data_IF_838382986951
#
_entry.id   IF_838382986951
#
_cell.length_a   1.000
_cell.length_b   1.000
_cell.length_c   1.000
_cell.angle_alpha   90.00
_cell.angle_beta   90.00
_cell.angle_gamma   90.00
#
_symmetry.space_group_name_H-M   'P 1'
#
loop_
_entity.id
_entity.type
_entity.pdbx_description
1 polymer ?
#
# COMPACT_ATOMS: atom_id res chain seq x y z
N UNK A 1 -69.57 -34.72 24.01
CA UNK A 1 -69.25 -33.82 23.10
C UNK A 1 -67.54 -34.37 23.65
N UNK A 2 -67.29 -35.56 23.99
CA UNK A 2 -65.73 -35.58 24.47
C UNK A 2 -64.85 -36.29 23.49
N UNK A 3 -64.87 -36.75 22.22
CA UNK A 3 -64.36 -37.95 21.63
C UNK A 3 -63.30 -36.67 20.89
N UNK A 4 -63.42 -35.87 20.70
CA UNK A 4 -62.76 -35.10 19.68
C UNK A 4 -61.84 -33.88 20.48
N UNK A 5 -62.05 -34.32 21.74
CA UNK A 5 -61.29 -33.37 22.99
C UNK A 5 -60.04 -34.74 23.09
N UNK A 6 -60.36 -35.86 23.18
CA UNK A 6 -59.45 -36.73 23.57
C UNK A 6 -58.30 -37.26 22.56
N UNK A 7 -59.00 -37.25 21.14
CA UNK A 7 -58.29 -36.96 19.88
C UNK A 7 -57.10 -35.75 19.63
N UNK A 8 -57.75 -34.38 19.61
CA UNK A 8 -56.96 -33.51 20.05
C UNK A 8 -56.00 -33.15 21.15
N UNK A 9 -56.02 -33.88 22.20
CA UNK A 9 -55.61 -34.31 23.79
C UNK A 9 -53.96 -35.19 22.85
N UNK A 10 -54.02 -36.28 22.23
CA UNK A 10 -53.02 -37.23 22.49
C UNK A 10 -52.75 -36.63 21.10
N UNK A 11 -53.28 -35.81 19.84
CA UNK A 11 -52.40 -35.30 19.14
C UNK A 11 -51.54 -34.28 19.12
N UNK A 12 -52.14 -33.46 20.31
CA UNK A 12 -50.62 -32.23 20.97
C UNK A 12 -49.62 -33.11 21.69
N UNK A 13 -50.09 -34.06 22.22
CA UNK A 13 -48.98 -35.23 23.17
C UNK A 13 -47.94 -35.81 22.18
N UNK A 14 -48.28 -36.46 21.08
CA UNK A 14 -47.66 -36.94 19.83
C UNK A 14 -46.48 -36.26 19.56
N UNK A 15 -47.55 -34.93 18.96
CA UNK A 15 -46.60 -33.80 18.23
C UNK A 15 -45.46 -33.12 19.48
N UNK A 16 -45.61 -32.93 20.89
CA UNK A 16 -44.52 -32.60 21.96
C UNK A 16 -43.74 -33.55 21.72
N UNK A 17 -43.72 -34.97 22.04
CA UNK A 17 -42.84 -35.90 22.43
C UNK A 17 -42.28 -36.22 20.55
N UNK A 18 -42.94 -35.93 19.77
CA UNK A 18 -41.91 -35.61 18.19
C UNK A 18 -41.45 -34.16 18.40
N UNK A 19 -41.45 -33.13 18.62
CA UNK A 19 -40.54 -32.04 18.94
C UNK A 19 -40.04 -32.36 20.07
N UNK A 20 -39.81 -32.86 20.95
CA UNK A 20 -38.81 -33.52 22.34
C UNK A 20 -37.43 -34.14 21.62
N UNK A 21 -38.28 -35.50 20.88
CA UNK A 21 -37.12 -36.42 20.74
C UNK A 21 -36.51 -35.95 18.64
N UNK A 22 -36.88 -34.62 18.60
CA UNK A 22 -36.23 -33.88 17.58
C UNK A 22 -35.45 -33.01 18.16
N UNK A 23 -35.24 -32.51 18.99
CA UNK A 23 -34.57 -31.77 20.07
C UNK A 23 -33.35 -32.66 20.62
N UNK A 24 -33.95 -33.44 21.07
CA UNK A 24 -32.85 -34.76 21.91
C UNK A 24 -31.81 -35.19 20.05
N UNK A 25 -32.61 -35.24 19.02
CA UNK A 25 -31.53 -35.54 18.03
C UNK A 25 -31.09 -34.28 17.37
N UNK A 26 -31.12 -33.53 17.65
CA UNK A 26 -30.01 -31.85 17.55
C UNK A 26 -29.39 -31.48 18.31
N UNK A 27 -29.54 -31.72 19.25
CA UNK A 27 -28.32 -32.13 20.69
C UNK A 27 -27.84 -33.02 20.23
N UNK A 28 -28.32 -34.47 20.04
CA UNK A 28 -27.33 -35.68 19.91
C UNK A 28 -26.38 -35.24 18.29
N UNK A 29 -27.02 -33.95 17.38
CA UNK A 29 -25.99 -33.58 16.84
C UNK A 29 -25.13 -32.44 16.80
N UNK A 30 -24.42 -32.02 17.61
CA UNK A 30 -23.75 -31.49 18.53
C UNK A 30 -22.53 -32.04 18.64
N UNK A 31 -21.64 -33.00 17.65
CA UNK A 31 -20.78 -33.35 17.38
C UNK A 31 -19.45 -32.18 18.04
N UNK A 32 -18.64 -32.52 19.18
CA UNK A 32 -17.37 -31.64 19.36
C UNK A 32 -16.65 -31.19 18.16
N UNK A 33 -16.93 -30.07 17.68
CA UNK A 33 -15.96 -29.29 16.45
C UNK A 33 -14.65 -29.10 17.59
N UNK A 34 -13.94 -30.12 17.16
CA UNK A 34 -12.45 -30.16 17.79
C UNK A 34 -11.72 -28.78 17.41
N UNK A 35 -11.30 -27.70 18.22
CA UNK A 35 -11.15 -26.46 17.99
C UNK A 35 -9.19 -26.80 17.85
N UNK A 36 -10.02 -27.22 16.16
CA UNK A 36 -8.23 -27.50 15.66
C UNK A 36 -7.28 -25.61 15.35
N UNK A 37 -6.93 -25.77 16.39
CA UNK A 37 -5.66 -24.47 16.54
C UNK A 37 -5.11 -24.63 15.16
N UNK A 38 -5.43 -23.62 14.52
CA UNK A 38 -4.73 -23.71 13.19
C UNK A 38 -3.38 -22.76 13.49
N UNK A 39 -2.48 -23.07 13.16
CA UNK A 39 -0.78 -22.43 13.33
C UNK A 39 -0.70 -21.48 11.86
N UNK A 40 -0.48 -20.41 11.64
CA UNK A 40 -0.14 -20.15 10.67
C UNK A 40 1.64 -19.89 10.40
N UNK A 41 2.05 -20.16 9.13
CA UNK A 41 3.38 -20.52 8.88
C UNK A 41 3.62 -19.42 7.88
N UNK A 42 4.19 -18.40 7.75
CA UNK A 42 4.55 -17.46 6.73
C UNK A 42 6.16 -17.92 6.86
N UNK A 43 6.56 -18.03 5.20
CA UNK A 43 8.11 -18.61 4.14
C UNK A 43 7.97 -17.39 3.07
N UNK A 44 9.08 -16.91 2.95
CA UNK A 44 9.48 -16.59 1.46
C UNK A 44 9.58 -17.28 0.36
N UNK A 45 9.25 -16.70 -0.61
CA UNK A 45 9.34 -17.50 -1.96
C UNK A 45 10.63 -18.48 -1.97
N UNK A 46 11.36 -19.49 -3.13
CA UNK A 46 12.60 -20.26 -2.62
C UNK A 46 12.91 -20.63 -1.16
N UNK A 47 12.31 -20.07 -0.58
CA UNK A 47 13.12 -20.66 0.96
C UNK A 47 12.82 -22.04 1.13
N UNK A 48 13.13 -22.45 2.41
CA UNK A 48 12.74 -23.67 3.46
C UNK A 48 11.59 -23.52 4.36
N UNK A 49 10.46 -24.01 3.80
CA UNK A 49 9.77 -24.14 5.28
C UNK A 49 9.91 -25.02 5.99
N UNK A 50 9.65 -24.80 7.20
CA UNK A 50 9.83 -25.91 8.18
C UNK A 50 8.27 -25.82 9.04
N UNK A 51 7.66 -26.72 9.08
CA UNK A 51 6.26 -26.82 9.38
C UNK A 51 6.23 -27.87 10.63
N UNK A 52 5.99 -27.74 12.27
CA UNK A 52 6.34 -28.55 13.21
C UNK A 52 5.26 -28.81 13.44
N UNK A 53 4.85 -30.63 13.93
CA UNK A 53 3.46 -30.84 14.01
C UNK A 53 3.42 -31.46 15.80
N UNK A 54 2.51 -30.22 15.64
CA UNK A 54 1.91 -30.44 17.48
C UNK A 54 1.30 -31.37 17.55
N UNK A 55 0.68 -32.64 16.84
CA UNK A 55 -0.08 -33.61 17.38
C UNK A 55 0.65 -34.60 18.25
N UNK A 56 1.79 -34.56 18.08
CA UNK A 56 2.97 -35.83 18.62
C UNK A 56 2.63 -35.50 20.01
N UNK A 57 2.68 -36.46 20.41
CA UNK A 57 3.15 -36.55 22.52
C UNK A 57 3.18 -37.62 22.87
N UNK A 58 3.18 -38.01 24.57
CA UNK A 58 3.46 -39.16 25.08
C UNK A 58 2.25 -40.54 24.24
N UNK A 59 1.33 -40.01 24.14
CA UNK A 59 0.53 -41.33 23.55
C UNK A 59 0.03 -40.98 22.28
N UNK A 60 0.60 -40.32 21.06
CA UNK A 60 0.10 -40.09 19.52
C UNK A 60 1.56 -40.02 18.68
N UNK A 61 1.87 -40.83 17.98
CA UNK A 61 3.16 -40.71 16.72
C UNK A 61 2.22 -40.23 16.03
N UNK A 62 3.67 -39.82 15.17
CA UNK A 62 3.47 -39.25 13.84
C UNK A 62 2.80 -40.34 12.81
N UNK A 63 2.38 -40.06 11.99
CA UNK A 63 1.53 -40.96 10.58
C UNK A 63 2.33 -40.67 9.50
N UNK A 64 1.45 -39.38 9.08
CA UNK A 64 2.06 -38.99 7.78
C UNK A 64 1.08 -37.38 7.99
N UNK A 65 1.59 -36.76 6.78
CA UNK A 65 1.00 -35.25 6.52
C UNK A 65 0.06 -35.25 5.49
N UNK A 66 -1.06 -34.60 5.52
CA UNK A 66 -1.52 -34.95 4.37
C UNK A 66 -1.42 -33.00 3.47
N UNK A 67 -1.85 -32.55 2.31
CA UNK A 67 -1.37 -31.46 1.99
C UNK A 67 -2.71 -31.58 0.76
N UNK A 68 -3.68 -30.76 1.06
CA UNK A 68 -5.07 -30.51 0.10
C UNK A 68 -5.80 -31.76 0.53
N UNK A 69 -6.45 -32.08 -0.34
CA UNK A 69 -7.16 -33.18 -0.64
C UNK A 69 -6.81 -34.79 -0.37
N UNK A 70 -6.02 -35.12 -1.38
CA UNK A 70 -5.49 -36.09 -1.75
C UNK A 70 -3.88 -36.39 -1.67
N UNK A 71 -3.39 -35.26 -1.40
CA UNK A 71 -2.02 -35.42 -1.68
C UNK A 71 -1.36 -36.01 -0.10
N UNK A 72 -0.69 -37.17 0.29
CA UNK A 72 -0.07 -37.83 0.84
C UNK A 72 1.47 -37.87 0.94
N UNK A 73 1.91 -37.18 2.16
CA UNK A 73 3.25 -37.48 2.73
C UNK A 73 3.23 -38.42 3.60
N UNK A 74 4.30 -39.13 3.74
CA UNK A 74 4.82 -39.92 4.63
C UNK A 74 5.48 -41.80 4.27
N UNK A 75 5.17 -42.09 5.32
CA UNK A 75 6.01 -43.24 5.35
C UNK A 75 5.16 -44.42 4.30
N UNK A 76 6.17 -44.76 2.95
CA UNK A 76 5.27 -45.78 1.58
C UNK A 76 4.79 -44.87 1.18
N UNK A 77 4.77 -43.89 1.30
CA UNK A 77 4.03 -42.76 -0.37
C UNK A 77 5.56 -42.01 -0.24
N UNK A 78 6.54 -42.06 -1.07
CA UNK A 78 7.58 -40.56 -1.90
C UNK A 78 6.76 -39.78 -2.36
N UNK A 79 5.90 -38.87 -2.05
CA UNK A 79 5.51 -37.46 -3.12
C UNK A 79 6.73 -36.64 -2.93
N UNK A 80 7.42 -36.68 -4.22
CA UNK A 80 8.31 -35.93 -4.98
C UNK A 80 9.76 -35.68 -3.67
N UNK A 81 10.25 -36.22 -3.15
CA UNK A 81 11.42 -36.86 -2.38
C UNK A 81 12.25 -35.80 -2.31
N UNK A 82 12.71 -35.14 -3.36
CA UNK A 82 13.55 -34.01 -3.73
C UNK A 82 12.99 -32.71 -2.85
N UNK A 83 11.82 -32.90 -2.62
CA UNK A 83 10.62 -31.62 -2.39
C UNK A 83 10.73 -31.54 -1.21
N UNK A 84 10.14 -32.58 -0.44
CA UNK A 84 9.68 -33.10 0.89
C UNK A 84 10.20 -33.97 1.53
N UNK A 85 10.81 -33.56 2.76
CA UNK A 85 11.72 -34.17 3.41
C UNK A 85 10.65 -34.25 4.96
N UNK A 86 10.95 -35.26 5.97
CA UNK A 86 9.99 -35.32 6.99
C UNK A 86 10.72 -36.31 7.85
N UNK A 87 10.45 -35.38 9.60
CA UNK A 87 11.18 -36.42 10.55
C UNK A 87 10.18 -36.86 10.77
N UNK A 88 10.61 -38.49 11.42
CA UNK A 88 9.42 -39.73 11.72
C UNK A 88 9.28 -39.33 13.33
N UNK A 89 10.28 -39.00 13.97
CA UNK A 89 10.60 -38.72 15.12
C UNK A 89 9.33 -37.13 15.73
N UNK A 90 9.79 -36.50 14.94
CA UNK A 90 8.85 -34.89 15.64
C UNK A 90 7.85 -34.37 14.60
N UNK A 91 7.97 -35.60 13.68
CA UNK A 91 6.76 -34.99 12.40
C UNK A 91 6.94 -34.03 11.78
N UNK A 92 8.35 -33.32 11.91
CA UNK A 92 8.50 -31.87 11.30
C UNK A 92 8.63 -32.11 9.35
N UNK A 93 7.99 -31.69 9.02
CA UNK A 93 8.18 -31.30 7.35
C UNK A 93 9.03 -30.20 6.93
N UNK A 94 9.58 -30.52 6.35
CA UNK A 94 10.58 -29.53 5.35
C UNK A 94 10.30 -29.64 4.06
N UNK A 95 9.57 -28.47 3.76
CA UNK A 95 9.50 -28.16 2.08
C UNK A 95 10.85 -27.33 1.69
N UNK A 96 11.35 -27.38 0.27
CA UNK A 96 12.37 -26.89 0.30
C UNK A 96 12.20 -26.04 -1.49
N UNK A 97 12.99 -24.70 -1.45
CA UNK A 97 12.53 -23.70 -2.33
C UNK A 97 10.46 -23.87 -2.61
N UNK A 98 10.13 -23.35 -1.59
CA UNK A 98 8.71 -23.20 -1.97
C UNK A 98 7.85 -22.35 -2.98
N UNK A 99 7.17 -22.39 -3.41
CA UNK A 99 6.70 -21.80 -4.23
C UNK A 99 5.08 -21.05 -3.91
N UNK A 100 3.97 -19.97 -4.73
CA UNK A 100 3.08 -19.72 -4.37
C UNK A 100 2.14 -20.63 -4.80
N UNK A 101 1.49 -21.48 -5.56
CA UNK A 101 1.16 -22.46 -5.34
C UNK A 101 1.42 -23.67 -4.24
N UNK A 102 2.22 -23.63 -3.60
CA UNK A 102 2.21 -24.15 -2.04
C UNK A 102 1.70 -23.60 -1.04
N UNK A 103 1.15 -22.05 -1.25
CA UNK A 103 0.42 -21.94 -0.06
C UNK A 103 -0.87 -22.45 0.02
N UNK A 104 -1.46 -23.21 1.65
CA UNK A 104 -2.16 -24.06 2.08
C UNK A 104 -2.32 -24.65 3.33
N UNK A 105 -3.43 -25.65 3.56
CA UNK A 105 -3.63 -26.39 4.61
C UNK A 105 -2.41 -27.45 4.77
N UNK A 106 -1.70 -27.59 5.66
CA UNK A 106 -1.50 -28.78 5.72
C UNK A 106 -2.00 -29.67 7.46
N UNK A 107 -2.10 -30.36 6.82
CA UNK A 107 -2.59 -31.49 8.27
C UNK A 107 -1.77 -32.79 8.76
N UNK A 108 -1.20 -32.09 9.89
CA UNK A 108 -0.13 -33.53 10.60
C UNK A 108 -1.35 -34.18 11.26
N UNK A 109 -1.11 -35.46 10.96
CA UNK A 109 -1.97 -36.79 11.20
C UNK A 109 -0.90 -37.38 12.29
N UNK A 110 -1.33 -37.78 13.60
CA UNK A 110 -0.64 -38.61 14.69
C UNK A 110 -1.74 -40.22 14.95
N UNK A 111 -1.07 -41.01 15.40
CA UNK A 111 -2.12 -41.89 15.64
C UNK A 111 -1.89 -42.33 17.12
N UNK A 112 -2.40 -43.07 18.31
CA UNK A 112 -2.50 -43.44 19.28
C UNK A 112 -1.42 -44.83 19.15
N UNK A 113 -0.71 -44.75 20.52
CA UNK A 113 -0.30 -45.60 20.57
C UNK A 113 -0.64 -47.04 21.26
N UNK A 114 -1.44 -46.06 22.16
CA UNK A 114 -2.27 -47.64 23.28
C UNK A 114 -3.60 -47.47 22.50
N UNK A 115 -4.21 -46.89 21.92
CA UNK A 115 -5.63 -46.69 21.50
C UNK A 115 -5.27 -46.83 19.54
N UNK A 116 -5.37 -47.73 18.80
CA UNK A 116 -5.27 -47.41 17.73
C UNK A 116 -6.36 -46.83 16.72
N UNK A 117 -7.66 -47.07 17.39
CA UNK A 117 -8.70 -46.00 16.99
C UNK A 117 -8.13 -44.41 17.38
N UNK A 118 -7.51 -44.00 17.79
CA UNK A 118 -7.37 -42.60 18.44
C UNK A 118 -6.51 -42.01 17.76
N UNK A 119 -7.04 -40.50 16.84
CA UNK A 119 -6.06 -40.05 15.84
C UNK A 119 -6.29 -38.44 16.35
N UNK A 120 -5.18 -37.72 16.15
CA UNK A 120 -4.60 -36.67 16.73
C UNK A 120 -4.54 -35.69 15.33
N UNK A 121 -5.36 -34.80 14.78
CA UNK A 121 -4.64 -33.70 13.80
C UNK A 121 -4.32 -32.54 14.17
N UNK A 122 -3.62 -32.07 13.84
CA UNK A 122 -3.13 -30.79 13.82
C UNK A 122 -3.38 -29.70 12.20
N UNK A 123 -3.46 -28.85 12.25
CA UNK A 123 -3.90 -27.92 10.77
C UNK A 123 -2.38 -27.07 10.90
N UNK A 124 -1.90 -26.22 9.66
CA UNK A 124 -1.02 -25.60 9.54
C UNK A 124 -1.26 -24.46 8.33
N UNK A 125 -1.72 -23.49 8.63
CA UNK A 125 -1.95 -22.75 7.06
C UNK A 125 0.01 -22.01 6.57
N UNK A 126 0.27 -23.00 6.01
CA UNK A 126 1.83 -22.33 4.97
C UNK A 126 0.91 -21.03 3.91
N UNK A 127 1.72 -19.63 4.53
CA UNK A 127 1.63 -18.86 3.73
C UNK A 127 2.99 -18.35 3.38
N UNK A 128 3.19 -18.20 1.56
CA UNK A 128 4.22 -17.97 1.16
C UNK A 128 4.01 -16.79 0.21
N UNK A 129 4.52 -15.59 0.67
CA UNK A 129 5.06 -14.60 0.61
C UNK A 129 6.33 -14.41 -0.79
N UNK A 130 5.87 -13.54 -1.29
CA UNK A 130 7.06 -13.31 -2.36
C UNK A 130 7.89 -12.10 -1.94
N UNK A 131 9.53 -12.50 -2.51
CA UNK A 131 10.17 -11.16 -2.34
C UNK A 131 10.04 -10.33 -2.86
N UNK A 132 10.15 -9.07 -1.79
CA UNK A 132 9.62 -7.69 -1.77
C UNK A 132 10.27 -7.17 -3.00
N UNK A 133 11.36 -7.42 -2.92
CA UNK A 133 12.83 -6.96 -4.04
C UNK A 133 12.28 -7.18 -5.70
N UNK A 134 11.91 -8.39 -5.70
CA UNK A 134 11.01 -8.90 -7.26
C UNK A 134 9.89 -8.12 -7.70
N UNK A 135 9.02 -7.91 -6.48
CA UNK A 135 7.75 -7.22 -6.76
C UNK A 135 7.88 -5.89 -7.29
N UNK A 136 9.27 -5.25 -6.20
CA UNK A 136 9.62 -3.58 -6.93
C UNK A 136 9.77 -3.71 -8.15
N UNK A 137 10.74 -4.03 -8.48
CA UNK A 137 11.52 -4.29 -9.91
C UNK A 137 10.39 -4.34 -10.83
N UNK A 138 9.52 -6.10 -10.71
CA UNK A 138 9.13 -5.69 -11.85
C UNK A 138 7.22 -4.81 -12.11
N UNK A 139 7.57 -4.25 -10.70
CA UNK A 139 6.01 -3.56 -11.27
C UNK A 139 6.14 -2.27 -12.10
N UNK A 140 5.41 -2.64 -13.60
CA UNK A 140 5.06 -1.54 -14.13
C UNK A 140 4.98 -0.31 -13.75
N UNK A 141 4.38 -0.17 -12.91
CA UNK A 141 3.58 1.21 -12.29
C UNK A 141 4.41 2.32 -11.88
N UNK A 142 5.58 1.34 -10.91
CA UNK A 142 6.36 2.04 -10.19
C UNK A 142 7.85 2.86 -11.12
N UNK A 143 7.99 1.37 -11.83
CA UNK A 143 9.15 2.29 -13.03
C UNK A 143 8.34 3.12 -13.79
N UNK A 144 7.44 3.39 -14.42
CA UNK A 144 6.66 4.20 -15.38
C UNK A 144 6.47 5.66 -14.34
N UNK A 145 6.50 6.09 -12.81
CA UNK A 145 6.35 7.30 -12.04
C UNK A 145 7.65 7.31 -11.99
N UNK A 146 8.71 6.61 -11.83
CA UNK A 146 9.85 6.79 -11.87
C UNK A 146 10.71 7.71 -13.29
N UNK A 147 10.11 6.72 -14.13
CA UNK A 147 10.32 7.19 -15.76
C UNK A 147 9.42 8.96 -15.74
N UNK A 148 8.45 8.88 -15.46
CA UNK A 148 7.18 10.42 -15.60
C UNK A 148 8.37 11.59 -14.67
N UNK A 149 8.66 10.94 -13.26
CA UNK A 149 9.67 11.81 -12.50
C UNK A 149 10.88 12.32 -13.56
N UNK A 150 11.76 11.71 -14.10
CA UNK A 150 12.75 11.63 -14.32
C UNK A 150 12.41 13.03 -15.99
N UNK A 151 11.41 12.43 -16.80
CA UNK A 151 10.77 13.07 -18.20
C UNK A 151 10.44 14.72 -17.49
N UNK A 152 9.91 14.60 -16.26
CA UNK A 152 8.90 15.96 -15.63
C UNK A 152 10.37 16.75 -15.28
N UNK A 153 11.57 16.08 -14.44
CA UNK A 153 12.14 17.45 -14.40
C UNK A 153 13.08 17.40 -15.94
N UNK A 154 13.32 17.10 -16.51
CA UNK A 154 13.86 17.34 -17.89
C UNK A 154 13.11 18.71 -18.72
N UNK A 155 11.51 18.62 -18.50
CA UNK A 155 10.76 19.37 -19.34
C UNK A 155 11.10 20.69 -18.25
N UNK A 156 11.03 20.72 -16.88
CA UNK A 156 11.08 21.79 -15.97
C UNK A 156 12.60 22.17 -16.39
N UNK A 157 13.84 22.04 -16.60
CA UNK A 157 15.23 22.43 -16.69
C UNK A 157 15.07 23.22 -18.31
N UNK A 158 14.58 22.56 -19.21
CA UNK A 158 14.41 23.37 -20.95
C UNK A 158 13.53 24.62 -20.74
N UNK A 159 12.46 24.41 -19.47
CA UNK A 159 11.53 25.66 -19.98
C UNK A 159 12.17 26.93 -19.14
N UNK A 160 13.14 26.28 -18.15
CA UNK A 160 13.90 27.73 -17.00
C UNK A 160 15.27 27.47 -18.06
N UNK A 161 15.82 27.24 -18.67
CA UNK A 161 16.69 27.46 -19.71
C UNK A 161 16.28 28.74 -20.55
N UNK A 162 14.74 28.44 -20.88
CA UNK A 162 14.02 29.03 -22.41
C UNK A 162 13.64 30.48 -21.54
N UNK A 163 13.17 30.29 -20.08
CA UNK A 163 12.94 31.49 -19.65
C UNK A 163 13.98 32.35 -19.82
N UNK A 164 14.98 31.79 -19.26
CA UNK A 164 16.40 33.17 -19.11
C UNK A 164 17.17 33.64 -20.44
N UNK A 165 16.83 32.82 -21.43
CA UNK A 165 17.20 33.39 -22.48
C UNK A 165 16.05 34.38 -23.14
N UNK A 166 14.70 33.85 -22.71
CA UNK A 166 13.81 34.89 -23.36
C UNK A 166 14.10 36.36 -22.70
N UNK A 167 14.68 36.21 -21.34
CA UNK A 167 14.75 37.28 -20.42
C UNK A 167 15.95 38.28 -20.98
N UNK A 168 16.53 37.37 -21.66
CA UNK A 168 18.15 38.08 -22.11
C UNK A 168 17.93 38.84 -23.45
N UNK A 169 17.44 38.09 -24.11
CA UNK A 169 16.98 38.67 -25.11
C UNK A 169 15.97 40.11 -25.00
N UNK A 170 15.05 40.09 -23.98
CA UNK A 170 14.26 40.94 -23.95
C UNK A 170 14.98 42.15 -23.47
N UNK A 171 16.02 41.76 -22.63
CA UNK A 171 16.84 43.31 -21.79
C UNK A 171 17.81 43.73 -23.25
N UNK A 172 18.69 42.59 -24.28
CA UNK A 172 18.98 42.83 -25.22
C UNK A 172 18.40 44.22 -26.32
N UNK A 173 16.99 43.84 -26.39
CA UNK A 173 16.31 44.56 -27.24
C UNK A 173 16.12 45.77 -26.81
N UNK A 174 15.66 45.69 -25.17
CA UNK A 174 15.56 47.48 -24.60
C UNK A 174 16.80 47.80 -24.62
N UNK A 175 18.07 47.39 -24.82
CA UNK A 175 19.04 48.61 -24.75
C UNK A 175 19.40 48.60 -25.85
N UNK A 176 18.98 48.49 -27.14
CA UNK A 176 19.28 48.55 -28.06
C UNK A 176 18.09 49.97 -28.21
N UNK A 177 16.86 50.21 -28.29
CA UNK A 177 15.62 50.85 -27.86
C UNK A 177 16.22 52.28 -27.43
N UNK A 178 16.58 52.16 -26.36
CA UNK A 178 17.09 53.32 -25.85
C UNK A 178 18.70 53.86 -26.47
N UNK A 179 19.44 53.13 -27.08
CA UNK A 179 20.42 53.90 -27.76
C UNK A 179 19.68 54.30 -28.99
N UNK A 180 19.04 53.96 -29.62
CA UNK A 180 18.01 54.95 -31.09
C UNK A 180 17.44 56.21 -29.91
N UNK A 181 16.67 55.78 -29.17
CA UNK A 181 15.83 57.24 -28.56
C UNK A 181 16.77 58.07 -28.18
N UNK A 182 18.34 57.53 -28.06
CA UNK A 182 19.17 58.91 -27.50
C UNK A 182 19.78 59.64 -29.00
N UNK A 183 19.78 58.66 -30.16
CA UNK A 183 20.25 59.85 -31.42
C UNK A 183 19.02 60.37 -32.01
N UNK A 184 17.83 60.19 -31.72
CA UNK A 184 16.69 61.09 -32.02
C UNK A 184 16.15 62.58 -31.06
N UNK A 185 17.20 62.70 -30.41
CA UNK A 185 17.37 63.69 -29.28
C UNK A 185 16.66 65.28 -30.59
N UNK A 186 15.97 66.05 -30.51
CA UNK A 186 15.74 67.37 -30.80
C UNK A 186 17.12 68.19 -30.75
N UNK A 187 17.48 68.86 -31.98
CA UNK A 187 18.91 69.59 -31.83
C UNK A 187 18.71 70.93 -31.31
N UNK A 188 20.16 70.75 -30.20
CA UNK A 188 20.31 72.41 -29.23
C UNK A 188 19.58 73.28 -29.74
N UNK A 189 18.74 74.53 -29.38
CA UNK A 189 18.06 75.66 -29.65
C UNK A 189 19.29 76.61 -29.79
N UNK A 190 19.93 76.95 -30.74
CA UNK A 190 20.55 78.35 -30.50
C UNK A 190 19.70 79.44 -30.89
N UNK A 191 20.17 80.46 -30.08
CA UNK A 191 19.47 81.61 -29.45
C UNK A 191 20.21 82.72 -30.13
N UNK A 192 19.50 82.92 -31.51
CA UNK A 192 19.93 84.31 -31.81
C UNK A 192 19.77 85.56 -31.18
N UNK A 193 20.21 86.16 -30.30
CA UNK A 193 19.61 87.17 -29.48
C UNK A 193 19.52 88.61 -30.68
N UNK A 194 18.51 88.86 -31.13
CA UNK A 194 17.81 90.31 -30.96
C UNK A 194 16.24 90.22 -31.30
N UNK A 195 15.26 90.94 -30.35
CA UNK A 195 14.06 91.26 -30.45
C UNK A 195 13.81 92.76 -30.10
N UNK A 196 13.32 93.45 -31.10
CA UNK A 196 13.20 94.69 -30.99
C UNK A 196 11.66 94.64 -29.57
N UNK A 197 11.65 95.50 -28.99
CA UNK A 197 11.10 96.41 -28.09
C UNK A 197 10.06 95.76 -28.11
N UNK A 198 9.07 95.79 -26.19
CA UNK A 198 8.22 96.52 -25.96
C UNK A 198 7.06 95.73 -25.11
N UNK A 199 7.34 95.53 -23.77
CA UNK A 199 6.44 95.66 -22.45
C UNK A 199 5.16 94.58 -23.04
N UNK A 200 5.30 94.42 -21.34
CA UNK A 200 3.74 94.01 -20.14
C UNK A 200 3.29 92.53 -20.88
N UNK A 201 2.48 91.60 -19.89
CA UNK A 201 2.47 92.12 -18.32
C UNK A 201 1.80 90.04 -18.24
N UNK A 202 2.45 89.75 -17.20
CA UNK A 202 2.25 89.56 -15.53
C UNK A 202 1.07 87.96 -15.75
N UNK A 203 1.13 87.18 -14.94
CA UNK A 203 0.07 86.23 -14.25
C UNK A 203 -0.09 85.17 -15.01
N UNK A 204 -0.02 83.43 -14.17
CA UNK A 204 0.02 83.42 -13.12
C UNK A 204 -0.68 82.09 -12.40
N UNK A 205 -0.22 80.81 -11.83
CA UNK A 205 -1.34 80.14 -11.32
C UNK A 205 -0.37 78.90 -11.69
N UNK A 206 -0.81 77.54 -10.94
CA UNK A 206 -1.25 76.95 -9.63
C UNK A 206 -0.59 75.90 -8.88
N UNK A 207 -0.88 76.14 -7.29
CA UNK A 207 -0.03 74.96 -6.40
C UNK A 207 -0.34 73.69 -7.18
N UNK A 208 -0.16 72.55 -6.33
CA UNK A 208 -0.34 71.63 -6.08
C UNK A 208 0.24 71.03 -4.94
N UNK A 209 -0.76 70.79 -3.52
CA UNK A 209 -0.61 70.16 -2.20
C UNK A 209 -0.01 68.94 -2.44
N UNK A 210 0.49 68.56 -1.29
CA UNK A 210 0.58 66.89 -0.45
C UNK A 210 0.48 65.81 -1.60
N UNK A 211 1.67 64.65 -1.67
CA UNK A 211 1.32 63.28 -0.99
C UNK A 211 2.87 62.84 -0.52
N UNK A 212 3.11 62.92 0.40
CA UNK A 212 3.58 62.76 1.57
C UNK A 212 4.11 61.11 1.13
N UNK A 213 5.06 60.43 0.56
CA UNK A 213 5.72 59.31 1.25
C UNK A 213 6.97 59.17 1.93
N UNK A 214 6.65 58.41 3.18
CA UNK A 214 7.48 58.29 4.18
C UNK A 214 8.35 57.23 4.17
N UNK A 215 9.95 57.94 4.07
CA UNK A 215 10.75 56.99 3.89
C UNK A 215 11.02 56.31 5.32
N UNK A 216 11.32 55.04 5.80
CA UNK A 216 12.03 55.32 7.01
C UNK A 216 13.50 55.11 6.92
N UNK A 217 13.75 56.20 7.45
CA UNK A 217 15.39 57.33 7.94
C UNK A 217 15.05 56.32 9.22
N UNK A 218 16.02 55.06 9.70
CA UNK A 218 16.63 54.98 10.76
C UNK A 218 18.00 53.51 10.35
N UNK A 219 18.62 53.45 9.50
CA UNK A 219 19.66 52.82 9.23
C UNK A 219 20.91 53.21 9.73
N UNK A 220 21.02 54.92 10.39
CA UNK A 220 21.92 55.06 10.76
C UNK A 220 21.81 55.32 12.15
N UNK A 221 22.24 53.59 12.86
CA UNK A 221 22.12 53.51 14.39
C UNK A 221 23.14 52.35 14.73
N UNK A 222 23.63 51.95 13.09
CA UNK A 222 24.26 50.67 13.87
C UNK A 222 26.39 51.15 12.87
N UNK A 223 26.60 52.23 13.99
CA UNK A 223 27.58 52.63 13.76
C UNK A 223 27.75 53.37 14.76
N UNK A 224 28.21 52.98 15.99
CA UNK A 224 28.81 52.80 17.42
C UNK A 224 29.94 51.84 17.41
#
# INVERSE_FOLDING_TARGET
>A
MDQSYLVSSYLKSVTMWLFMLFYLSLTLQRSESVDDIVTVKEVTAGHLADLPCLSIDDRHRFMFWQFGNNDIIGPGNPLNEKKYNYEVLTGRLMIRGVSTAESGFYKCVSRGLSDESSFKIHSIELVVKKDWEDVWETDFETNLVRGLAAVMVLVVAVAVVLLIITIKRKRNQRFFDLEESRENSPARYSPNNTPVASTAEVGGGIDNSALDIDFPRVFKQMQK
#
